data_IF_147048753131
#
_entry.id   IF_147048753131
#
_cell.length_a   1.000
_cell.length_b   1.000
_cell.length_c   1.000
_cell.angle_alpha   90.00
_cell.angle_beta   90.00
_cell.angle_gamma   90.00
#
_symmetry.space_group_name_H-M   'P 1'
#
loop_
_entity.id
_entity.type
_entity.pdbx_description
1 polymer ?
#
# COMPACT_ATOMS: atom_id res chain seq x y z
N UNK A 1 -3.22 -8.99 -9.11
CA UNK A 1 -4.50 -9.81 -9.00
C UNK A 1 -4.66 -9.77 -7.60
N UNK A 2 -6.00 -9.20 -6.93
CA UNK A 2 -6.37 -9.12 -6.10
C UNK A 2 -7.19 -10.82 -5.33
N UNK A 3 -7.02 -11.36 -4.04
CA UNK A 3 -8.10 -11.95 -3.62
C UNK A 3 -8.22 -11.55 -2.32
N UNK A 4 -9.64 -10.94 -1.66
CA UNK A 4 -10.41 -10.95 -0.96
C UNK A 4 -10.89 -12.01 0.25
N UNK A 5 -10.22 -12.07 1.31
CA UNK A 5 -10.16 -13.47 2.17
C UNK A 5 -11.01 -12.69 3.32
N UNK A 6 -12.03 -11.59 3.07
CA UNK A 6 -13.31 -11.34 4.24
C UNK A 6 -14.20 -12.00 3.71
N UNK A 7 -15.42 -13.05 5.16
CA UNK A 7 -16.30 -13.60 4.66
C UNK A 7 -17.31 -12.83 4.18
N UNK A 8 -17.43 -11.89 4.36
CA UNK A 8 -18.80 -11.10 3.73
C UNK A 8 -17.96 -9.61 3.58
N UNK A 9 -18.82 -8.69 2.43
CA UNK A 9 -18.80 -7.48 2.24
C UNK A 9 -18.67 -7.01 3.45
N UNK A 10 -19.42 -6.86 4.36
CA UNK A 10 -19.45 -6.14 5.84
C UNK A 10 -18.50 -5.98 7.13
N UNK A 11 -17.33 -7.17 6.87
CA UNK A 11 -16.21 -7.67 7.45
C UNK A 11 -15.63 -6.02 7.45
N UNK A 12 -14.97 -5.60 8.74
CA UNK A 12 -14.39 -4.36 8.74
C UNK A 12 -13.39 -4.56 9.01
N UNK A 13 -12.99 -5.95 8.82
CA UNK A 13 -10.96 -6.00 8.83
C UNK A 13 -10.92 -6.77 7.73
N UNK A 14 -9.95 -5.60 6.37
CA UNK A 14 -9.48 -6.05 5.22
C UNK A 14 -7.94 -7.05 5.24
N UNK A 15 -8.51 -8.19 4.71
CA UNK A 15 -7.64 -8.90 4.89
C UNK A 15 -7.40 -10.10 3.07
N UNK A 16 -6.64 -9.37 2.34
CA UNK A 16 -6.25 -9.26 1.23
C UNK A 16 -4.94 -10.24 0.93
N UNK A 17 -4.84 -11.14 -0.34
CA UNK A 17 -3.63 -11.56 -1.37
C UNK A 17 -4.17 -10.69 -2.12
N UNK A 18 -2.61 -10.13 -2.59
CA UNK A 18 -2.10 -9.49 -3.60
C UNK A 18 -1.23 -10.17 -4.08
N UNK A 19 -0.88 -10.66 -5.60
CA UNK A 19 -0.28 -11.03 -6.59
C UNK A 19 0.20 -9.89 -7.69
N UNK A 20 0.99 -9.74 -7.51
CA UNK A 20 2.06 -8.38 -8.02
C UNK A 20 3.09 -8.62 -9.36
N UNK A 21 3.17 -7.84 -10.57
CA UNK A 21 3.90 -8.36 -11.41
C UNK A 21 5.23 -7.26 -11.26
N UNK A 22 6.06 -7.30 -12.14
CA UNK A 22 7.55 -6.53 -11.91
C UNK A 22 6.91 -5.31 -13.13
N UNK A 23 7.01 -4.08 -12.94
CA UNK A 23 6.43 -2.96 -13.45
C UNK A 23 4.98 -2.65 -13.43
N UNK A 24 4.59 -2.97 -12.03
CA UNK A 24 3.18 -3.03 -11.31
C UNK A 24 3.09 -1.58 -11.34
N UNK A 25 1.92 -0.66 -11.86
CA UNK A 25 2.29 0.86 -10.79
C UNK A 25 0.54 1.10 -9.92
N UNK A 26 1.26 1.40 -9.14
CA UNK A 26 0.79 1.33 -7.88
C UNK A 26 0.93 3.15 -7.35
N UNK A 27 -0.39 3.87 -7.77
CA UNK A 27 -0.57 5.25 -7.37
C UNK A 27 0.20 5.85 -6.23
N UNK A 28 0.47 7.02 -5.48
CA UNK A 28 0.97 6.83 -4.73
C UNK A 28 -0.60 7.29 -3.60
N UNK A 29 -0.58 6.69 -2.36
CA UNK A 29 -1.91 7.37 -1.83
C UNK A 29 -2.16 6.98 -0.11
N UNK A 30 -2.54 7.45 0.38
CA UNK A 30 -3.02 7.07 1.77
C UNK A 30 -4.26 6.41 2.33
N UNK A 31 -4.02 6.06 3.57
CA UNK A 31 -5.09 5.66 4.13
C UNK A 31 -5.83 6.36 5.32
N UNK A 32 -6.78 7.52 5.05
CA UNK A 32 -6.77 8.06 6.48
C UNK A 32 -7.49 7.50 7.73
N UNK A 33 -7.81 6.58 7.75
CA UNK A 33 -8.88 6.28 8.77
C UNK A 33 -8.11 4.72 9.55
N UNK A 34 -6.59 4.26 9.22
CA UNK A 34 -5.90 3.24 9.86
C UNK A 34 -4.62 2.98 9.33
N UNK A 35 -3.94 2.35 10.00
CA UNK A 35 -2.96 2.05 9.75
C UNK A 35 -3.05 0.66 9.11
N UNK A 36 -1.70 -0.37 7.87
CA UNK A 36 -2.29 -1.03 7.39
C UNK A 36 -0.56 -2.02 7.72
N UNK A 37 -1.11 -3.24 7.73
CA UNK A 37 -0.04 -4.13 7.47
C UNK A 37 -0.21 -4.79 7.01
N UNK A 38 1.46 -5.22 6.11
CA UNK A 38 1.75 -5.69 4.31
C UNK A 38 2.85 -6.79 4.87
N UNK A 39 2.43 -7.69 4.61
CA UNK A 39 4.05 -9.61 4.76
C UNK A 39 4.07 -9.56 3.55
N UNK A 40 4.92 -9.50 2.74
CA UNK A 40 5.89 -10.50 1.41
C UNK A 40 5.49 -12.01 1.72
N UNK A 41 4.89 -12.70 0.99
CA UNK A 41 5.05 -14.18 1.25
C UNK A 41 6.10 -14.45 -0.16
N UNK A 42 6.33 -14.20 -0.94
CA UNK A 42 7.35 -14.31 -1.95
C UNK A 42 7.42 -13.21 -2.90
N UNK A 43 8.38 -13.19 -3.31
CA UNK A 43 9.12 -12.28 -4.33
C UNK A 43 10.34 -10.98 -3.56
N UNK A 44 10.51 -9.95 -4.10
CA UNK A 44 11.11 -8.65 -3.55
C UNK A 44 10.35 -7.70 -4.37
N UNK A 45 10.05 -6.59 -3.45
CA UNK A 45 9.75 -5.31 -3.81
C UNK A 45 10.42 -4.32 -2.78
N UNK A 46 9.70 -2.93 -3.24
CA UNK A 46 10.24 -1.42 -2.61
C UNK A 46 8.86 -1.07 -2.12
N UNK A 47 8.98 -0.81 0.16
CA UNK A 47 7.16 0.21 0.13
C UNK A 47 8.28 1.28 0.09
N UNK A 48 7.27 2.38 -0.71
CA UNK A 48 8.03 3.72 -0.65
C UNK A 48 7.30 4.69 0.01
N UNK A 49 7.82 5.36 0.70
CA UNK A 49 6.94 6.75 1.31
C UNK A 49 7.41 8.15 0.81
N UNK A 50 6.65 8.78 0.48
CA UNK A 50 6.45 10.38 -0.10
C UNK A 50 6.37 11.18 1.17
N UNK A 51 6.53 12.13 0.62
CA UNK A 51 6.27 13.29 1.23
C UNK A 51 5.67 15.02 0.40
N UNK A 52 4.84 15.28 0.75
CA UNK A 52 4.13 16.48 0.41
C UNK A 52 5.27 17.94 -0.32
N UNK A 53 5.35 18.03 -1.51
CA UNK A 53 6.24 19.60 -1.76
C UNK A 53 5.37 20.73 -0.77
N UNK A 54 6.26 21.57 -0.53
CA UNK A 54 5.97 22.69 -0.23
C UNK A 54 4.33 23.29 -0.65
N UNK A 55 2.96 23.91 -0.13
CA UNK A 55 2.41 24.77 -0.73
C UNK A 55 1.77 24.07 -1.40
N UNK A 56 1.64 22.64 -1.49
CA UNK A 56 0.60 21.25 -2.27
C UNK A 56 -0.80 21.77 -1.60
N UNK A 57 -1.68 21.21 -1.84
CA UNK A 57 -3.11 21.15 -1.34
C UNK A 57 -2.98 19.21 -1.75
N UNK A 58 -3.18 18.74 -0.58
CA UNK A 58 -3.00 17.29 -0.17
C UNK A 58 -4.77 16.66 -0.67
N UNK A 59 -4.43 16.23 -1.81
CA UNK A 59 -5.58 15.62 -2.07
C UNK A 59 -5.89 14.75 -3.38
N UNK A 60 -7.16 14.38 -3.35
CA UNK A 60 -7.48 13.40 -4.73
C UNK A 60 -8.93 12.82 -4.14
N UNK A 61 -9.27 12.23 -5.12
CA UNK A 61 -10.64 11.62 -4.46
C UNK A 61 -10.58 11.09 -3.22
N UNK A 62 -11.15 10.84 -2.53
CA UNK A 62 -11.42 9.76 -0.83
C UNK A 62 -12.38 8.75 -1.11
N UNK A 63 -12.12 7.33 -1.15
CA UNK A 63 -12.76 6.45 -1.12
C UNK A 63 -12.53 5.52 -0.41
N UNK A 64 -12.93 4.85 0.59
CA UNK A 64 -12.98 3.96 2.02
C UNK A 64 -12.13 4.17 3.03
N UNK A 65 -12.09 5.67 2.98
CA UNK A 65 -10.56 6.14 3.13
C UNK A 65 -9.08 6.35 2.79
N UNK A 66 -9.17 5.92 1.23
CA UNK A 66 -8.10 6.02 0.99
C UNK A 66 -7.91 7.35 -0.14
N UNK A 67 -7.24 8.06 0.08
CA UNK A 67 -6.81 9.24 -0.97
C UNK A 67 -5.65 9.42 -2.07
N UNK A 68 -5.82 9.46 -2.96
CA UNK A 68 -4.57 9.55 -4.28
C UNK A 68 -4.33 10.81 -4.62
N UNK A 69 -2.89 10.43 -4.91
CA UNK A 69 -2.12 11.98 -4.74
C UNK A 69 -1.87 11.69 -6.31
N UNK A 70 -1.74 13.23 -7.01
CA UNK A 70 -0.52 13.54 -7.83
C UNK A 70 0.70 13.59 -7.83
N UNK A 71 1.01 12.18 -8.29
CA UNK A 71 2.52 11.83 -7.98
C UNK A 71 3.87 13.27 -8.73
N UNK A 72 3.18 14.45 -9.09
CA UNK A 72 4.38 15.73 -9.40
C UNK A 72 3.96 16.18 -7.96
N UNK A 73 3.35 15.88 -7.21
CA UNK A 73 3.49 16.81 -5.99
C UNK A 73 4.20 16.40 -4.35
N UNK A 74 4.64 15.45 -5.12
CA UNK A 74 5.66 15.09 -3.80
C UNK A 74 6.63 14.11 -4.19
N UNK A 75 7.53 13.91 -3.04
CA UNK A 75 8.97 13.78 -3.29
C UNK A 75 9.18 12.51 -2.47
N UNK A 76 9.99 11.15 -3.06
CA UNK A 76 10.48 10.12 -2.03
C UNK A 76 11.06 10.39 -0.93
N UNK A 77 10.66 10.25 -0.10
CA UNK A 77 11.16 10.51 1.50
C UNK A 77 11.62 9.08 2.35
N UNK A 78 11.27 7.90 1.99
CA UNK A 78 11.68 6.73 2.01
C UNK A 78 10.98 5.57 1.50
N UNK A 79 12.17 4.89 1.38
CA UNK A 79 11.99 3.52 0.63
C UNK A 79 12.51 2.16 1.79
N UNK A 80 12.01 1.13 1.84
CA UNK A 80 12.38 -0.05 2.29
C UNK A 80 11.79 -1.38 1.25
N UNK A 81 13.08 -2.04 1.70
CA UNK A 81 13.02 -3.57 0.82
C UNK A 81 12.52 -4.19 1.55
N UNK A 82 11.80 -5.07 0.72
CA UNK A 82 10.77 -5.91 1.63
C UNK A 82 11.37 -7.53 0.48
N UNK A 83 12.12 -8.35 1.07
CA UNK A 83 12.29 -9.52 0.42
C UNK A 83 12.62 -10.78 1.23
N UNK A 84 11.35 -11.66 1.27
CA UNK A 84 12.08 -12.95 2.00
C UNK A 84 12.82 -13.41 2.68
N UNK A 85 13.84 -13.81 1.36
CA UNK A 85 15.15 -14.83 0.81
C UNK A 85 16.23 -13.63 1.91
N UNK A 86 15.83 -12.04 1.58
CA UNK A 86 17.05 -11.51 2.63
C UNK A 86 16.28 -10.82 4.19
N UNK A 87 15.58 -11.72 4.25
CA UNK A 87 15.03 -11.96 5.83
C UNK A 87 14.16 -11.04 6.06
N UNK A 88 13.90 -10.13 5.29
CA UNK A 88 13.15 -8.94 5.23
C UNK A 88 11.14 -9.24 4.90
N UNK A 89 10.39 -8.98 5.56
CA UNK A 89 9.26 -10.20 5.64
C UNK A 89 8.26 -8.86 5.73
N UNK A 90 8.26 -7.99 6.12
CA UNK A 90 6.57 -7.23 6.17
C UNK A 90 6.89 -5.83 6.38
N UNK A 91 5.96 -4.95 6.68
CA UNK A 91 6.17 -3.49 6.80
C UNK A 91 4.44 -2.85 7.66
N UNK A 92 4.78 -2.30 8.47
CA UNK A 92 3.81 -1.35 8.94
C UNK A 92 3.88 0.23 8.43
N UNK A 93 2.26 0.30 7.41
CA UNK A 93 2.30 1.48 6.95
C UNK A 93 1.74 2.38 7.90
N UNK A 94 1.88 3.57 8.50
CA UNK A 94 1.06 3.97 9.51
C UNK A 94 0.24 5.11 8.78
N UNK A 95 -0.99 5.31 9.95
CA UNK A 95 -2.10 6.03 9.00
C UNK A 95 -1.59 7.67 8.58
N UNK A 96 -2.21 7.55 7.83
CA UNK A 96 -2.05 8.80 7.01
C UNK A 96 -1.28 9.09 6.06
N UNK A 97 0.05 8.33 6.18
CA UNK A 97 1.32 7.96 5.51
C UNK A 97 1.00 7.53 4.03
N UNK A 98 1.74 8.49 3.07
CA UNK A 98 1.26 8.71 1.69
C UNK A 98 2.54 7.53 1.43
N UNK A 99 2.08 6.70 0.32
CA UNK A 99 3.07 5.24 -0.18
C UNK A 99 2.27 4.72 -1.26
N UNK A 100 3.67 3.99 -1.95
CA UNK A 100 3.34 3.42 -3.22
C UNK A 100 4.36 2.17 -2.92
N UNK A 101 4.31 1.27 -4.09
CA UNK A 101 5.60 0.65 -4.14
C UNK A 101 6.06 -0.04 -5.36
N UNK A 102 7.33 -0.37 -5.37
CA UNK A 102 8.01 -1.06 -6.52
C UNK A 102 8.53 -2.20 -6.62
N UNK A 103 7.81 -3.16 -7.75
CA UNK A 103 8.19 -4.20 -7.52
C UNK A 103 8.73 -4.86 -8.82
N UNK A 104 10.09 -5.65 -8.07
CA UNK A 104 11.47 -5.72 -8.91
C UNK A 104 11.17 -7.30 -9.26
N UNK A 105 10.36 -8.26 -8.56
CA UNK A 105 10.15 -9.71 -9.12
C UNK A 105 8.99 -10.17 -8.74
N UNK A 106 7.96 -11.30 -9.18
CA UNK A 106 6.85 -11.47 -9.10
C UNK A 106 6.71 -11.44 -7.63
N UNK A 107 5.67 -10.81 -7.02
CA UNK A 107 5.33 -10.81 -5.78
C UNK A 107 4.45 -11.43 -5.18
N UNK A 108 3.92 -11.62 -3.68
CA UNK A 108 2.89 -12.52 -3.06
C UNK A 108 2.33 -11.63 -1.88
N UNK A 109 2.07 -10.28 -1.94
CA UNK A 109 1.47 -9.96 -0.29
C UNK A 109 0.52 -10.11 -0.22
N UNK A 110 0.22 -10.35 1.51
CA UNK A 110 -0.51 -10.23 2.35
C UNK A 110 -1.04 -8.80 2.78
N UNK A 111 -2.04 -8.21 3.04
CA UNK A 111 -2.60 -7.27 3.24
C UNK A 111 -3.82 -7.12 4.48
N UNK A 112 -3.46 -6.21 4.99
CA UNK A 112 -4.46 -6.55 6.77
C UNK A 112 -4.58 -4.75 7.08
N UNK A 113 -6.19 -4.40 6.81
CA UNK A 113 -6.23 -3.19 7.80
C UNK A 113 -7.60 -3.15 8.13
N UNK A 114 -7.82 -1.87 9.14
CA UNK A 114 -9.34 -1.75 9.30
C UNK A 114 -10.01 -1.39 8.61
N UNK A 115 -11.24 -1.16 8.43
CA UNK A 115 -12.10 -0.74 7.61
C UNK A 115 -12.62 -1.37 6.47
N UNK A 116 -14.03 -1.20 5.92
CA UNK A 116 -14.77 -1.74 4.90
C UNK A 116 -14.20 -1.46 3.47
N UNK A 117 -13.72 -2.34 3.05
CA UNK A 117 -13.42 -2.36 1.86
C UNK A 117 -14.61 -2.02 0.61
N UNK A 118 -14.77 -0.55 -0.10
CA UNK A 118 -15.58 -0.34 -0.95
C UNK A 118 -14.79 -0.30 -2.46
N UNK A 119 -15.84 -0.38 -3.13
CA UNK A 119 -15.11 -1.05 -4.44
C UNK A 119 -15.79 0.30 -5.37
#
# INVERSE_FOLDING_TARGET
>A
MNFDLRTTPEDTSQRMLNALEPGTKVAIHRHLNTSETAVCLEGCLDWIFYQELPNVEAGGPVHDGTTVADETQFVECGRFRICPREGVYGIQIPQGAWHSIEVYEPSTIFEAKDGKYIR
#
